data_IF_185459976396
#
_entry.id   IF_185459976396
#
_cell.length_a   1.000
_cell.length_b   1.000
_cell.length_c   1.000
_cell.angle_alpha   90.00
_cell.angle_beta   90.00
_cell.angle_gamma   90.00
#
_symmetry.space_group_name_H-M   'P 1'
#
loop_
_entity.id
_entity.type
_entity.pdbx_description
1 polymer ?
#
# COMPACT_ATOMS: atom_id res chain seq x y z
N UNK A 1 -23.98 39.37 16.73
CA UNK A 1 -22.98 39.10 15.46
C UNK A 1 -21.71 38.52 15.99
N UNK A 2 -21.04 38.61 17.23
CA UNK A 2 -19.73 37.91 17.94
C UNK A 2 -20.10 36.30 18.33
N UNK A 3 -21.23 36.21 18.90
CA UNK A 3 -21.58 34.74 19.17
C UNK A 3 -21.34 34.02 17.94
N UNK A 4 -22.06 33.45 17.10
CA UNK A 4 -21.95 33.18 15.59
C UNK A 4 -21.03 33.06 15.46
N UNK A 5 -19.78 33.86 15.01
CA UNK A 5 -18.70 33.82 14.57
C UNK A 5 -17.74 32.94 15.35
N UNK A 6 -18.04 32.81 16.86
CA UNK A 6 -16.82 31.79 17.69
C UNK A 6 -17.83 30.37 17.22
N UNK A 7 -19.05 30.08 17.47
CA UNK A 7 -19.51 28.69 17.45
C UNK A 7 -19.33 27.92 15.81
N UNK A 8 -18.89 29.11 14.06
CA UNK A 8 -18.30 28.80 13.10
C UNK A 8 -16.70 28.53 13.36
N UNK A 9 -15.62 29.26 13.96
CA UNK A 9 -15.00 28.89 14.03
C UNK A 9 -14.39 27.57 14.80
N UNK A 10 -15.42 27.58 16.43
CA UNK A 10 -15.38 25.87 16.83
C UNK A 10 -15.63 25.05 15.95
N UNK A 11 -16.59 25.05 15.16
CA UNK A 11 -17.10 23.82 14.30
C UNK A 11 -15.49 23.48 13.32
N UNK A 12 -15.32 24.65 12.95
CA UNK A 12 -14.29 24.17 12.14
C UNK A 12 -13.33 23.57 12.68
N UNK A 13 -12.88 24.14 13.75
CA UNK A 13 -11.54 23.48 14.25
C UNK A 13 -11.39 22.25 14.79
N UNK A 14 -13.39 21.67 15.04
CA UNK A 14 -13.60 20.55 15.39
C UNK A 14 -12.92 19.58 14.34
N UNK A 15 -13.61 19.76 12.93
CA UNK A 15 -13.53 19.39 11.82
C UNK A 15 -12.65 19.05 11.69
N UNK A 16 -11.29 20.00 11.81
CA UNK A 16 -10.06 19.83 11.29
C UNK A 16 -9.46 18.69 12.74
N UNK A 17 -9.88 18.79 13.68
CA UNK A 17 -9.07 17.94 14.56
C UNK A 17 -9.76 16.16 14.01
N UNK A 18 -11.17 16.13 13.42
CA UNK A 18 -11.04 14.85 12.90
C UNK A 18 -10.79 14.44 11.79
N UNK A 19 -10.09 15.42 11.01
CA UNK A 19 -9.61 14.82 10.13
C UNK A 19 -8.39 14.42 10.25
N UNK A 20 -7.40 15.10 10.97
CA UNK A 20 -6.26 14.66 11.68
C UNK A 20 -6.10 13.28 11.87
N UNK A 21 -7.44 12.85 12.41
CA UNK A 21 -7.48 11.14 12.81
C UNK A 21 -7.05 10.70 11.33
N UNK A 22 -6.11 10.50 10.87
CA UNK A 22 -5.82 10.64 9.74
C UNK A 22 -5.79 8.40 9.34
N UNK A 23 -6.54 8.27 8.50
CA UNK A 23 -6.60 6.98 8.17
C UNK A 23 -5.26 6.27 8.20
N UNK A 24 -4.40 5.50 9.16
CA UNK A 24 -3.76 4.48 9.11
C UNK A 24 -4.38 3.40 7.82
N UNK A 25 -3.67 3.71 6.96
CA UNK A 25 -3.82 2.60 5.87
C UNK A 25 -3.03 1.53 6.66
N UNK A 26 -3.63 1.07 7.49
CA UNK A 26 -2.87 -0.46 8.22
C UNK A 26 -3.12 -1.15 6.84
N UNK A 27 -1.93 -1.41 6.04
CA UNK A 27 -1.85 -2.76 5.00
C UNK A 27 -1.80 -3.52 5.95
N UNK A 28 -3.12 -4.15 5.77
CA UNK A 28 -3.36 -5.73 6.76
C UNK A 28 -3.02 -6.52 5.79
N UNK A 29 -1.60 -7.04 5.94
CA UNK A 29 -1.17 -7.84 5.03
C UNK A 29 -2.03 -9.49 5.13
N UNK A 30 -2.68 -9.46 5.02
CA UNK A 30 -4.29 -10.48 5.39
C UNK A 30 -2.52 -11.70 4.63
N UNK A 31 -2.22 -12.40 4.93
CA UNK A 31 -1.47 -13.65 4.35
C UNK A 31 -2.56 -14.30 3.74
N UNK A 32 -1.85 -14.17 2.59
CA UNK A 32 -2.64 -14.94 1.42
C UNK A 32 -2.02 -16.40 1.37
N UNK A 33 -2.60 -17.44 1.58
CA UNK A 33 -2.42 -18.87 1.26
C UNK A 33 -1.50 -18.82 0.22
N UNK A 34 -0.36 -18.81 -0.33
CA UNK A 34 0.16 -19.23 -1.69
C UNK A 34 0.39 -20.67 -1.92
N UNK A 35 -0.07 -21.08 -2.76
CA UNK A 35 -0.02 -23.08 -2.58
C UNK A 35 1.25 -22.90 -2.89
N UNK A 36 1.39 -24.31 -4.12
CA UNK A 36 2.95 -24.78 -4.85
C UNK A 36 2.91 -23.46 -5.94
N UNK A 37 3.69 -22.44 -5.44
CA UNK A 37 3.99 -21.54 -6.98
C UNK A 37 5.17 -21.45 -6.93
N UNK A 38 5.47 -22.25 -8.55
CA UNK A 38 6.72 -22.23 -8.89
C UNK A 38 7.09 -20.67 -9.67
N UNK A 39 8.33 -20.38 -9.32
CA UNK A 39 8.82 -18.77 -9.71
C UNK A 39 9.89 -19.49 -11.02
N UNK A 40 9.50 -18.66 -12.25
CA UNK A 40 10.27 -19.32 -13.33
C UNK A 40 11.19 -18.09 -14.13
N UNK A 41 11.27 -17.20 -12.73
CA UNK A 41 12.15 -15.84 -13.59
C UNK A 41 13.05 -15.72 -12.76
N UNK A 42 13.58 -17.39 -12.15
CA UNK A 42 14.95 -17.39 -11.11
C UNK A 42 16.01 -18.83 -12.65
N UNK A 43 16.69 -18.40 -12.42
CA UNK A 43 18.17 -19.35 -12.92
C UNK A 43 17.52 -20.86 -12.55
N UNK A 44 16.76 -21.21 -11.41
CA UNK A 44 16.63 -22.73 -11.07
C UNK A 44 15.09 -22.11 -10.52
N UNK A 45 14.01 -22.88 -11.25
CA UNK A 45 12.90 -23.33 -10.79
C UNK A 45 13.23 -23.94 -9.21
N UNK A 46 12.21 -22.66 -8.47
CA UNK A 46 12.11 -23.15 -7.25
C UNK A 46 10.65 -22.83 -6.43
N UNK A 47 10.13 -23.58 -5.60
CA UNK A 47 8.85 -22.69 -4.69
C UNK A 47 9.59 -21.75 -3.79
N UNK A 48 8.53 -20.84 -3.94
CA UNK A 48 9.13 -19.30 -2.95
C UNK A 48 9.19 -19.62 -1.43
N UNK A 49 8.59 -21.18 -1.02
CA UNK A 49 9.05 -21.15 0.26
C UNK A 49 10.56 -21.46 0.42
N UNK A 50 11.06 -22.25 -0.65
CA UNK A 50 12.06 -22.41 -0.33
C UNK A 50 13.61 -21.68 -1.08
N UNK A 51 12.91 -19.98 -0.72
CA UNK A 51 13.91 -19.00 -1.67
C UNK A 51 14.48 -18.69 -0.46
N UNK A 52 15.84 -18.30 -0.12
CA UNK A 52 16.46 -17.34 1.01
C UNK A 52 16.35 -15.72 0.61
N UNK A 53 15.35 -15.48 -0.29
CA UNK A 53 14.76 -14.40 -0.13
C UNK A 53 13.53 -13.82 -0.04
N UNK A 54 13.03 -12.68 0.08
CA UNK A 54 11.84 -11.84 0.54
C UNK A 54 11.27 -12.04 -0.80
N UNK A 55 9.80 -12.78 -1.16
CA UNK A 55 9.64 -12.30 -2.48
C UNK A 55 8.30 -11.96 -2.33
N UNK A 56 7.37 -11.27 -2.76
CA UNK A 56 5.86 -10.89 -2.68
C UNK A 56 5.80 -11.10 -4.29
N UNK A 57 4.32 -12.14 -4.23
CA UNK A 57 3.48 -12.37 -5.80
C UNK A 57 2.36 -11.40 -5.60
N UNK A 58 2.08 -10.56 -7.14
CA UNK A 58 0.83 -10.26 -7.01
C UNK A 58 0.22 -10.74 -8.22
N UNK A 59 -1.52 -11.19 -7.56
CA UNK A 59 -2.07 -12.11 -8.63
C UNK A 59 -2.73 -10.69 -9.35
N UNK A 60 -3.11 -11.36 -10.55
CA UNK A 60 -3.86 -10.74 -11.31
C UNK A 60 -5.38 -10.07 -10.86
N UNK A 61 -6.34 -10.58 -10.04
CA UNK A 61 -7.21 -10.14 -9.14
C UNK A 61 -6.81 -9.34 -8.31
N UNK A 62 -5.99 -9.09 -7.56
CA UNK A 62 -5.37 -7.67 -6.83
C UNK A 62 -5.03 -6.48 -7.84
N UNK A 63 -4.90 -7.03 -8.83
CA UNK A 63 -4.65 -5.57 -9.88
C UNK A 63 -5.84 -5.07 -10.10
N UNK A 64 -7.12 -6.03 -10.47
CA UNK A 64 -8.22 -5.12 -10.92
C UNK A 64 -8.67 -4.77 -9.76
N UNK A 65 -9.09 -5.75 -8.66
CA UNK A 65 -9.47 -5.29 -7.42
C UNK A 65 -9.04 -3.53 -7.26
N UNK A 66 -7.55 -3.17 -7.22
CA UNK A 66 -6.93 -2.15 -6.89
C UNK A 66 -7.09 -0.94 -8.15
N UNK A 67 -7.95 -1.64 -9.20
CA UNK A 67 -8.23 -0.70 -10.52
C UNK A 67 -6.76 0.03 -10.88
N UNK A 68 -5.86 -0.53 -11.13
CA UNK A 68 -4.15 -0.57 -10.85
C UNK A 68 -4.65 0.03 -12.95
N UNK A 69 -3.62 1.16 -13.15
CA UNK A 69 -3.78 1.67 -14.60
C UNK A 69 -2.03 0.72 -14.98
N UNK A 70 -1.71 1.07 -13.98
CA UNK A 70 -0.15 0.31 -14.63
C UNK A 70 0.48 -0.44 -13.35
N UNK A 71 1.65 -1.12 -13.68
CA UNK A 71 2.50 -2.24 -12.84
C UNK A 71 3.23 -0.90 -11.10
N UNK A 72 3.09 0.02 -11.98
CA UNK A 72 3.72 1.03 -10.92
C UNK A 72 2.68 1.28 -9.75
N UNK A 73 1.23 1.57 -9.60
CA UNK A 73 0.80 2.01 -9.26
C UNK A 73 0.40 0.32 -8.39
N UNK A 74 0.74 -0.72 -8.92
CA UNK A 74 0.84 -2.14 -7.81
C UNK A 74 1.55 -1.88 -6.85
N UNK A 75 3.09 -2.04 -7.23
CA UNK A 75 4.20 -1.74 -6.44
C UNK A 75 4.07 -0.86 -5.45
N UNK A 76 3.35 0.74 -5.62
CA UNK A 76 3.31 1.53 -4.47
C UNK A 76 2.17 0.86 -3.63
N UNK A 77 1.63 0.20 -3.16
CA UNK A 77 1.07 -0.48 -2.16
C UNK A 77 1.85 -1.52 -1.58
N UNK A 78 2.84 -1.99 -2.16
CA UNK A 78 3.56 -3.64 -1.66
C UNK A 78 4.44 -3.06 -0.39
N UNK A 79 4.57 -3.79 0.29
CA UNK A 79 5.25 -3.40 2.07
C UNK A 79 6.98 -3.90 1.27
N UNK A 80 7.29 -2.90 2.04
CA UNK A 80 8.70 -2.31 1.74
C UNK A 80 9.38 -1.78 0.21
N UNK A 81 8.17 -1.87 -0.54
CA UNK A 81 8.79 -0.95 -2.12
C UNK A 81 8.56 0.83 -1.79
N UNK A 82 9.03 1.78 -2.42
CA UNK A 82 8.86 3.16 -2.15
C UNK A 82 9.13 3.53 -3.51
N UNK A 83 8.38 5.14 -3.54
CA UNK A 83 8.60 5.40 -5.04
C UNK A 83 8.94 6.72 -4.61
N UNK A 84 10.25 7.27 -5.18
CA UNK A 84 10.56 8.49 -5.34
C UNK A 84 9.70 9.23 -6.74
N UNK A 85 9.37 10.65 -6.09
CA UNK A 85 8.79 11.91 -6.78
C UNK A 85 9.50 11.80 -8.40
N UNK A 86 10.69 11.29 -8.26
CA UNK A 86 11.25 11.53 -9.95
C UNK A 86 11.10 10.07 -10.12
N UNK A 87 10.36 9.68 -9.90
CA UNK A 87 9.83 8.14 -10.63
C UNK A 87 10.81 6.75 -10.30
N UNK A 88 11.83 7.00 -9.51
CA UNK A 88 13.04 5.81 -9.47
C UNK A 88 12.11 4.83 -8.21
N UNK A 89 12.37 3.70 -7.95
CA UNK A 89 11.89 2.70 -6.84
C UNK A 89 12.99 2.17 -5.79
N UNK A 90 12.62 2.42 -4.72
CA UNK A 90 14.04 1.49 -3.67
C UNK A 90 12.98 1.06 -2.88
N UNK A 91 13.69 -0.07 -2.36
CA UNK A 91 13.47 -0.74 -1.29
C UNK A 91 14.04 -0.25 -0.49
N UNK A 92 13.00 -0.52 1.15
CA UNK A 92 13.41 0.27 2.49
C UNK A 92 13.90 -1.07 3.11
N UNK A 93 14.82 -1.18 3.32
CA UNK A 93 15.37 -2.02 4.91
C UNK A 93 14.90 -1.68 6.09
#
# INVERSE_FOLDING_TARGET
MRTLKIMILTAISLAAAMSTAYSREQLDTIPVSLGEIVVTSLRIDRQIKNLPVSMVIVDSALYQKRSAFTMANVLEGEPGISRGGDGVWATNI
#
